data_IF_103344073431
#
_entry.id   IF_103344073431
#
_cell.length_a   1.000
_cell.length_b   1.000
_cell.length_c   1.000
_cell.angle_alpha   90.00
_cell.angle_beta   90.00
_cell.angle_gamma   90.00
#
_symmetry.space_group_name_H-M   'P 1'
#
loop_
_entity.id
_entity.type
_entity.pdbx_description
1 polymer ?
#
# COMPACT_ATOMS: atom_id res chain seq x y z
N UNK A 1 -16.64 -30.92 -12.57
CA UNK A 1 -16.64 -30.28 -10.99
C UNK A 1 -15.58 -29.57 -11.16
N UNK A 2 -14.62 -28.97 -12.01
CA UNK A 2 -13.31 -28.75 -11.95
C UNK A 2 -12.90 -26.82 -12.17
N UNK A 3 -14.05 -26.38 -12.48
CA UNK A 3 -13.91 -25.01 -12.96
C UNK A 3 -13.93 -23.77 -11.35
N UNK A 4 -14.97 -24.63 -10.55
CA UNK A 4 -15.38 -23.54 -9.74
C UNK A 4 -14.48 -23.53 -8.50
N UNK A 5 -14.16 -25.05 -8.16
CA UNK A 5 -13.01 -25.05 -7.27
C UNK A 5 -11.29 -24.35 -7.80
N UNK A 6 -10.94 -24.22 -8.77
CA UNK A 6 -10.03 -23.54 -9.19
C UNK A 6 -10.13 -21.78 -8.65
N UNK A 7 -11.25 -21.53 -9.39
CA UNK A 7 -12.27 -20.13 -9.00
C UNK A 7 -12.17 -19.66 -7.68
N UNK A 8 -12.72 -20.87 -7.11
CA UNK A 8 -12.49 -20.46 -5.36
C UNK A 8 -11.07 -20.65 -4.65
N UNK A 9 -10.22 -20.89 -5.19
CA UNK A 9 -8.61 -21.20 -4.58
C UNK A 9 -7.85 -20.05 -4.63
N UNK A 10 -8.68 -18.88 -6.18
CA UNK A 10 -7.98 -17.78 -6.48
C UNK A 10 -8.40 -16.71 -5.77
N UNK A 11 -9.56 -16.71 -5.14
CA UNK A 11 -10.13 -16.06 -4.90
C UNK A 11 -9.52 -15.71 -2.97
N UNK A 12 -9.72 -17.13 -2.73
CA UNK A 12 -8.73 -16.89 -1.47
C UNK A 12 -7.04 -16.56 -1.20
N UNK A 13 -6.80 -16.77 -2.20
CA UNK A 13 -4.79 -16.28 -2.49
C UNK A 13 -5.91 -14.70 -2.66
N UNK A 14 -6.49 -14.20 -3.19
CA UNK A 14 -6.84 -12.90 -3.39
C UNK A 14 -6.48 -11.94 -1.78
N UNK A 15 -7.57 -12.86 -1.33
CA UNK A 15 -8.19 -12.36 0.37
C UNK A 15 -7.00 -12.52 0.73
N UNK A 16 -5.96 -13.22 0.93
CA UNK A 16 -4.62 -13.37 1.52
C UNK A 16 -3.98 -12.14 1.16
N UNK A 17 -3.81 -12.01 0.09
CA UNK A 17 -3.00 -10.87 -0.39
C UNK A 17 -3.41 -9.22 -0.04
N UNK A 18 -4.64 -9.28 -0.20
CA UNK A 18 -5.67 -8.09 0.67
C UNK A 18 -5.24 -8.08 2.47
N UNK A 19 -4.94 -9.17 2.65
CA UNK A 19 -4.54 -8.99 4.10
C UNK A 19 -3.41 -8.55 4.22
N UNK A 20 -2.35 -8.59 3.47
CA UNK A 20 -0.71 -8.07 3.35
C UNK A 20 -1.03 -6.96 2.77
N UNK A 21 -1.74 -6.55 2.34
CA UNK A 21 -1.23 -5.35 1.55
C UNK A 21 -1.85 -4.02 2.62
N UNK A 22 -2.86 -4.86 3.67
CA UNK A 22 -3.41 -3.88 4.62
C UNK A 22 -2.49 -3.22 5.77
N UNK A 23 -1.80 -4.77 5.96
CA UNK A 23 -0.92 -5.27 7.10
C UNK A 23 0.25 -3.97 6.59
N UNK A 24 0.89 -4.04 5.76
CA UNK A 24 2.34 -3.38 4.94
C UNK A 24 1.24 -1.86 5.00
N UNK A 25 0.51 -1.53 4.56
CA UNK A 25 -0.21 -0.30 4.42
C UNK A 25 0.02 0.54 6.24
N UNK A 26 -0.20 -0.30 7.10
CA UNK A 26 -0.74 0.09 8.53
C UNK A 26 0.80 0.24 8.98
N UNK A 27 1.54 -0.80 8.88
CA UNK A 27 2.88 -0.32 9.30
C UNK A 27 3.60 0.93 8.42
N UNK A 28 3.28 1.51 7.35
CA UNK A 28 3.78 2.62 6.09
C UNK A 28 3.01 3.66 7.05
N UNK A 29 1.78 3.57 7.34
CA UNK A 29 1.40 4.92 7.62
C UNK A 29 1.41 5.15 9.49
N UNK A 30 1.84 3.86 10.00
CA UNK A 30 2.36 4.45 11.45
C UNK A 30 4.43 4.74 11.36
N UNK A 31 5.27 4.28 10.54
CA UNK A 31 6.12 4.72 10.43
C UNK A 31 5.89 6.33 10.01
N UNK A 32 5.12 6.59 9.07
CA UNK A 32 5.07 7.81 8.20
C UNK A 32 4.65 9.09 9.71
N UNK A 33 3.32 8.16 10.12
CA UNK A 33 2.86 9.19 11.89
C UNK A 33 3.72 9.38 12.66
N UNK A 34 4.83 8.40 13.00
CA UNK A 34 5.92 8.55 13.85
C UNK A 34 6.84 9.68 13.54
N UNK A 35 6.98 9.48 12.09
CA UNK A 35 7.98 10.66 11.39
C UNK A 35 7.61 12.25 11.17
N UNK A 36 6.14 12.21 11.05
CA UNK A 36 5.66 13.58 11.27
C UNK A 36 5.23 14.03 12.40
N UNK A 37 5.03 13.37 13.54
CA UNK A 37 4.53 13.45 14.82
C UNK A 37 5.90 13.77 15.69
N UNK A 38 6.92 13.33 15.57
CA UNK A 38 8.17 13.29 15.94
C UNK A 38 8.72 15.16 16.22
N UNK A 39 9.34 15.88 16.96
CA UNK A 39 10.09 17.02 17.04
C UNK A 39 10.63 17.24 15.87
N UNK A 40 10.08 17.54 14.53
CA UNK A 40 10.59 18.15 13.39
C UNK A 40 10.13 19.43 13.30
N UNK A 41 10.93 20.46 12.07
CA UNK A 41 10.99 21.72 12.77
C UNK A 41 9.49 21.60 11.73
N UNK A 42 8.39 22.04 12.09
CA UNK A 42 7.45 22.74 10.55
C UNK A 42 7.65 24.33 10.52
N UNK A 43 6.74 24.22 9.30
CA UNK A 43 7.02 25.33 8.53
C UNK A 43 5.89 25.66 7.46
N UNK A 44 5.72 26.52 7.35
CA UNK A 44 4.42 27.01 5.78
C UNK A 44 5.00 26.90 4.33
N UNK A 45 4.66 26.67 3.65
CA UNK A 45 4.79 26.26 2.37
C UNK A 45 3.44 26.51 1.81
N UNK A 46 3.93 28.27 1.06
CA UNK A 46 2.37 28.86 0.84
C UNK A 46 0.95 28.79 1.96
N UNK A 47 0.05 27.88 1.87
CA UNK A 47 -0.80 27.69 2.51
C UNK A 47 -0.71 26.25 3.42
N UNK A 48 0.10 25.64 2.81
CA UNK A 48 0.36 24.24 3.45
C UNK A 48 1.65 23.96 3.85
N UNK A 49 0.99 23.41 5.65
CA UNK A 49 1.82 23.14 6.58
C UNK A 49 3.05 21.66 6.35
N UNK A 50 3.92 22.68 6.03
CA UNK A 50 5.16 21.20 6.01
C UNK A 50 6.14 21.04 7.04
N UNK A 51 6.09 19.39 7.45
CA UNK A 51 7.56 18.87 7.87
C UNK A 51 8.86 18.91 8.02
N UNK A 52 9.57 19.52 8.29
CA UNK A 52 11.31 19.48 7.99
C UNK A 52 11.34 17.53 8.09
N UNK A 53 11.92 17.14 7.38
CA UNK A 53 12.50 15.61 7.41
C UNK A 53 14.24 15.38 6.34
N UNK A 54 15.04 14.95 6.90
CA UNK A 54 16.14 14.21 6.88
C UNK A 54 16.03 13.78 5.35
N UNK A 55 16.78 13.90 4.79
CA UNK A 55 16.82 13.18 3.18
C UNK A 55 16.92 11.83 3.16
N UNK A 56 17.23 11.01 4.63
CA UNK A 56 16.79 9.49 5.26
C UNK A 56 15.56 9.27 4.94
N UNK A 57 15.09 9.83 5.91
CA UNK A 57 13.67 10.09 6.03
C UNK A 57 12.23 9.97 4.98
N UNK A 58 12.76 11.22 4.10
CA UNK A 58 12.09 11.60 3.15
C UNK A 58 12.51 9.83 1.60
N UNK A 59 13.32 9.20 2.08
CA UNK A 59 13.93 8.29 1.10
C UNK A 59 12.80 7.02 1.86
N UNK A 60 12.80 7.08 3.03
CA UNK A 60 12.33 5.45 3.63
C UNK A 60 11.13 5.89 3.46
N UNK A 61 9.92 7.23 3.50
CA UNK A 61 8.95 7.47 3.31
C UNK A 61 8.78 7.05 2.07
N UNK A 62 9.23 7.62 0.82
CA UNK A 62 9.24 7.35 -0.62
C UNK A 62 8.84 5.76 -0.97
N UNK A 63 9.91 5.51 -0.60
CA UNK A 63 10.12 3.71 -0.78
C UNK A 63 8.91 2.98 -0.11
N UNK A 64 8.51 3.21 1.19
CA UNK A 64 7.57 2.38 1.65
C UNK A 64 5.97 2.57 0.68
N UNK A 65 6.05 4.23 0.61
CA UNK A 65 5.09 4.42 -0.34
C UNK A 65 4.69 3.24 -1.75
N UNK A 66 6.17 3.24 -2.37
CA UNK A 66 6.44 2.86 -3.95
C UNK A 66 5.70 1.56 -3.77
N UNK A 67 6.40 0.57 -2.29
CA UNK A 67 6.02 -0.79 -1.66
C UNK A 67 4.42 -1.02 -2.15
N UNK A 68 3.80 -0.13 -1.00
CA UNK A 68 2.17 -0.53 -1.55
C UNK A 68 1.48 0.03 -2.61
N UNK A 69 2.04 0.85 -3.30
CA UNK A 69 1.31 0.55 -4.59
C UNK A 69 1.46 -0.25 -5.75
N UNK A 70 2.82 -0.59 -5.66
CA UNK A 70 3.21 -1.98 -6.40
C UNK A 70 2.27 -3.04 -5.75
N UNK A 71 2.39 -3.20 -4.23
CA UNK A 71 1.30 -4.81 -4.51
C UNK A 71 0.03 -4.03 -4.45
N UNK A 72 -0.52 -3.34 -4.22
CA UNK A 72 -2.05 -2.69 -5.00
C UNK A 72 -2.47 -2.94 -6.45
N UNK A 73 -1.17 -2.63 -6.87
CA UNK A 73 -1.51 -2.40 -8.13
C UNK A 73 -1.30 -4.16 -9.04
N UNK A 74 0.12 -5.31 -8.39
CA UNK A 74 -0.62 -6.38 -8.45
C UNK A 74 -1.86 -7.34 -8.09
N UNK A 75 -2.33 -6.79 -7.26
CA UNK A 75 -3.90 -7.43 -6.57
C UNK A 75 -4.91 -6.81 -7.42
N UNK A 76 -5.02 -5.70 -8.04
CA UNK A 76 -5.81 -5.25 -9.00
C UNK A 76 -5.45 -5.73 -10.79
N UNK A 77 -4.69 -6.33 -11.19
CA UNK A 77 -4.47 -6.65 -12.20
C UNK A 77 -4.94 -8.50 -12.14
N UNK A 78 -4.31 -8.92 -11.09
CA UNK A 78 -5.05 -10.19 -10.59
C UNK A 78 -6.58 -10.34 -10.68
N UNK A 79 -7.46 -9.20 -9.76
CA UNK A 79 -8.56 -9.27 -9.76
C UNK A 79 -9.41 -9.43 -11.21
N UNK A 80 -8.68 -8.30 -11.56
CA UNK A 80 -8.98 -8.18 -13.76
C UNK A 80 -8.87 -9.66 -14.20
N UNK A 81 -8.16 -10.26 -14.20
CA UNK A 81 -8.21 -11.42 -14.82
C UNK A 81 -8.77 -12.57 -14.18
N UNK A 82 -9.56 -12.47 -13.24
CA UNK A 82 -10.29 -13.20 -12.65
C UNK A 82 -11.68 -12.78 -13.45
N UNK A 83 -11.98 -11.53 -13.46
CA UNK A 83 -13.07 -10.85 -14.01
C UNK A 83 -13.41 -11.18 -15.71
N UNK A 84 -12.00 -10.87 -16.14
CA UNK A 84 -12.12 -11.21 -17.96
C UNK A 84 -12.39 -12.62 -18.44
N UNK A 85 -11.82 -13.75 -17.32
CA UNK A 85 -12.13 -14.89 -17.35
C UNK A 85 -13.78 -15.53 -17.41
N UNK A 86 -14.45 -14.38 -16.59
CA UNK A 86 -16.05 -14.87 -16.46
C UNK A 86 -16.73 -13.94 -17.71
N UNK A 87 -16.34 -13.55 -18.67
CA UNK A 87 -17.18 -13.03 -19.54
C UNK A 87 -16.95 -14.10 -20.99
#
# INVERSE_FOLDING_TARGET
MTDTKKIVEKYEDIESEICDLRNITDIVSSFVEDKLNGTHRRFMHGDQPMVMVTAREANLMTFSIYQVEKLAKELQDKFYAITEARK
#
